data_IF_535622103302
#
_entry.id   IF_535622103302
#
_cell.length_a   1.000
_cell.length_b   1.000
_cell.length_c   1.000
_cell.angle_alpha   90.00
_cell.angle_beta   90.00
_cell.angle_gamma   90.00
#
_symmetry.space_group_name_H-M   'P 1'
#
loop_
_entity.id
_entity.type
_entity.pdbx_description
1 polymer ?
#
# COMPACT_ATOMS: atom_id res chain seq x y z
N UNK A 1 -2.04 47.12 -2.55
CA UNK A 1 -3.12 45.83 -3.11
C UNK A 1 -2.16 44.97 -2.40
N UNK A 2 -2.80 44.34 -0.87
CA UNK A 2 -1.36 44.01 -0.25
C UNK A 2 -2.12 42.22 -0.55
N UNK A 3 -1.19 41.18 -1.09
CA UNK A 3 -1.01 39.63 -0.60
C UNK A 3 -1.46 39.45 0.81
N UNK A 4 -2.89 38.39 1.22
CA UNK A 4 -2.06 37.81 2.22
C UNK A 4 -1.48 36.68 2.51
N UNK A 5 -0.61 37.07 3.68
CA UNK A 5 0.21 35.41 3.70
C UNK A 5 -0.29 34.75 4.03
N UNK A 6 -0.26 33.01 3.49
CA UNK A 6 -0.49 31.66 3.80
C UNK A 6 0.05 31.62 5.25
N UNK A 7 -0.51 31.53 6.60
CA UNK A 7 -0.05 31.02 7.86
C UNK A 7 0.00 29.56 7.64
N UNK A 8 1.21 29.51 7.58
CA UNK A 8 1.87 27.65 7.46
C UNK A 8 1.45 27.01 9.15
N UNK A 9 0.67 26.31 9.40
CA UNK A 9 0.68 25.47 10.12
C UNK A 9 1.69 24.88 10.92
N UNK A 10 2.19 25.55 12.13
CA UNK A 10 3.50 25.08 12.71
C UNK A 10 3.09 24.01 13.98
N UNK A 11 3.78 22.94 13.33
CA UNK A 11 3.76 21.75 14.28
C UNK A 11 4.23 22.17 15.56
N UNK A 12 3.48 21.62 16.69
CA UNK A 12 4.10 22.06 18.02
C UNK A 12 5.70 21.00 18.42
N UNK A 13 6.29 21.83 19.03
CA UNK A 13 7.87 21.06 19.38
C UNK A 13 8.01 19.89 20.59
N UNK A 14 8.38 18.90 19.76
CA UNK A 14 8.75 17.11 20.57
C UNK A 14 9.66 17.52 21.76
N UNK A 15 9.06 17.18 22.86
CA UNK A 15 10.37 17.38 24.34
C UNK A 15 11.14 16.70 24.15
N UNK A 16 12.65 17.73 24.22
CA UNK A 16 13.64 16.56 24.48
C UNK A 16 14.01 16.30 25.73
N UNK A 17 13.88 14.63 25.84
CA UNK A 17 13.96 14.64 27.56
C UNK A 17 16.09 14.36 27.73
N UNK A 18 16.41 15.51 27.92
CA UNK A 18 17.60 15.70 28.44
C UNK A 18 18.21 14.80 29.15
N UNK A 19 19.31 14.38 28.99
CA UNK A 19 20.00 13.72 29.91
C UNK A 19 21.68 14.24 29.18
N UNK A 20 22.58 14.74 30.02
CA UNK A 20 23.54 15.30 29.47
C UNK A 20 24.69 14.37 29.53
N UNK A 21 25.57 14.59 28.76
CA UNK A 21 27.10 13.66 28.69
C UNK A 21 28.00 13.88 27.31
N UNK A 22 29.08 14.95 27.95
CA UNK A 22 29.94 15.78 27.04
C UNK A 22 30.38 13.99 26.26
N UNK A 23 30.95 14.62 25.01
CA UNK A 23 32.13 13.87 24.46
C UNK A 23 32.12 13.53 23.08
N UNK A 24 33.23 14.04 22.53
CA UNK A 24 33.91 14.24 20.96
C UNK A 24 33.60 12.77 20.23
N UNK A 25 33.38 13.39 19.16
CA UNK A 25 33.39 12.09 17.94
C UNK A 25 33.04 12.69 16.48
N UNK A 26 33.42 13.37 15.53
CA UNK A 26 33.66 13.12 14.24
C UNK A 26 33.69 11.54 13.53
N UNK A 27 32.68 11.36 12.39
CA UNK A 27 32.61 10.29 11.84
C UNK A 27 31.24 10.46 11.37
N UNK A 28 30.93 10.39 9.93
CA UNK A 28 31.03 9.56 8.56
C UNK A 28 30.41 8.87 8.00
N UNK A 29 29.02 8.75 7.46
CA UNK A 29 28.54 7.84 6.93
C UNK A 29 27.62 6.88 7.68
N UNK A 30 26.11 7.30 6.66
CA UNK A 30 25.37 6.45 6.14
C UNK A 30 23.83 6.69 6.11
N UNK A 31 23.55 7.19 4.56
CA UNK A 31 22.03 7.26 4.97
C UNK A 31 21.93 6.30 5.42
N UNK A 32 20.29 6.36 6.40
CA UNK A 32 19.94 4.73 6.32
C UNK A 32 18.88 4.44 5.44
N UNK A 33 19.42 3.55 4.55
CA UNK A 33 18.40 3.01 3.55
C UNK A 33 17.42 2.13 4.37
N UNK A 34 16.38 2.62 4.06
CA UNK A 34 15.20 1.94 4.71
C UNK A 34 14.95 0.59 3.39
N UNK A 35 15.92 -0.45 3.34
CA UNK A 35 14.98 -1.82 2.41
C UNK A 35 14.55 -2.53 3.48
N UNK A 36 13.43 -2.50 2.80
CA UNK A 36 12.73 -3.79 3.69
C UNK A 36 13.24 -4.70 3.17
N UNK A 37 13.88 -5.83 4.01
CA UNK A 37 14.10 -6.72 3.52
C UNK A 37 12.95 -8.01 4.20
N UNK A 38 11.93 -8.31 3.20
CA UNK A 38 11.52 -9.49 2.77
C UNK A 38 12.16 -10.88 2.75
N UNK A 39 13.08 -11.39 4.22
CA UNK A 39 13.42 -12.71 4.34
C UNK A 39 12.42 -13.33 5.34
N UNK A 40 12.71 -14.71 4.59
CA UNK A 40 12.49 -16.25 5.73
C UNK A 40 11.30 -16.75 4.69
N UNK A 41 11.29 -17.81 4.15
CA UNK A 41 10.57 -19.07 3.55
C UNK A 41 10.14 -19.78 3.98
N UNK A 42 8.86 -20.34 3.63
CA UNK A 42 8.26 -21.67 3.66
C UNK A 42 8.00 -22.03 2.59
N UNK A 43 7.68 -23.16 1.52
CA UNK A 43 7.48 -23.53 0.45
C UNK A 43 5.60 -22.90 0.28
N UNK A 44 5.19 -21.99 0.01
CA UNK A 44 3.95 -21.65 -0.26
C UNK A 44 3.22 -22.69 -0.93
N UNK A 45 3.49 -23.88 -1.29
CA UNK A 45 2.32 -24.52 -2.35
C UNK A 45 0.79 -24.51 -2.59
N UNK A 46 0.07 -23.31 -1.52
CA UNK A 46 -0.58 -22.93 -1.24
C UNK A 46 -1.12 -21.74 -2.68
N UNK A 47 -0.73 -22.18 -3.84
CA UNK A 47 -1.39 -21.88 -4.42
C UNK A 47 -0.92 -20.08 -4.90
N UNK A 48 -0.39 -19.20 -5.81
CA UNK A 48 -0.20 -18.24 -6.54
C UNK A 48 -2.06 -18.21 -7.09
N UNK A 49 -2.93 -18.07 -6.03
CA UNK A 49 -4.38 -17.94 -6.68
C UNK A 49 -4.58 -16.48 -7.36
N UNK A 50 -4.19 -16.51 -8.31
CA UNK A 50 -5.03 -15.02 -9.24
C UNK A 50 -6.20 -15.17 -9.34
N UNK A 51 -6.44 -13.60 -8.51
CA UNK A 51 -8.07 -13.40 -8.03
C UNK A 51 -8.25 -13.26 -9.37
N UNK A 52 -9.88 -13.85 -9.69
CA UNK A 52 -10.71 -13.45 -10.93
C UNK A 52 -11.57 -12.09 -10.62
N UNK A 53 -11.09 -10.62 -11.25
CA UNK A 53 -11.71 -9.80 -11.26
C UNK A 53 -12.95 -9.73 -12.61
N UNK A 54 -13.97 -9.03 -12.78
CA UNK A 54 -14.84 -8.09 -13.53
C UNK A 54 -14.52 -7.03 -14.19
N UNK A 55 -14.22 -6.79 -15.18
CA UNK A 55 -14.29 -5.37 -15.71
C UNK A 55 -15.52 -4.69 -16.07
N UNK A 56 -15.52 -3.41 -15.09
CA UNK A 56 -17.11 -2.28 -15.17
C UNK A 56 -17.79 -2.09 -16.69
N UNK A 57 -16.78 -2.36 -17.57
CA UNK A 57 -17.09 -1.87 -18.96
C UNK A 57 -17.29 -2.71 -19.93
N UNK A 58 -16.66 -3.70 -20.22
CA UNK A 58 -16.37 -4.88 -20.92
C UNK A 58 -17.36 -6.13 -20.33
N UNK A 59 -17.20 -6.32 -18.91
CA UNK A 59 -17.73 -7.45 -18.39
C UNK A 59 -16.50 -8.89 -18.35
N UNK A 60 -15.70 -8.51 -18.87
CA UNK A 60 -14.64 -9.63 -19.15
C UNK A 60 -14.01 -10.16 -17.85
N UNK A 61 -13.44 -11.17 -17.97
CA UNK A 61 -12.98 -11.97 -16.58
C UNK A 61 -11.79 -11.72 -17.04
N UNK A 62 -11.00 -10.95 -16.05
CA UNK A 62 -9.34 -10.92 -15.95
C UNK A 62 -8.56 -11.86 -14.57
N UNK A 63 -7.98 -12.41 -14.91
CA UNK A 63 -7.32 -13.25 -13.41
C UNK A 63 -6.07 -12.19 -13.48
N UNK A 64 -5.83 -11.58 -12.49
CA UNK A 64 -4.59 -10.95 -11.70
C UNK A 64 -3.95 -11.66 -10.50
N UNK A 65 -2.45 -11.35 -10.86
CA UNK A 65 -2.21 -11.52 -9.29
C UNK A 65 -1.70 -10.36 -8.56
N UNK A 66 -0.80 -10.50 -6.96
CA UNK A 66 -0.51 -9.86 -6.40
C UNK A 66 0.99 -8.93 -6.82
N UNK A 67 0.86 -7.50 -7.42
CA UNK A 67 1.75 -6.84 -8.11
C UNK A 67 1.57 -6.57 -9.58
N UNK A 68 0.55 -7.60 -10.16
CA UNK A 68 -0.10 -6.80 -11.54
C UNK A 68 -0.70 -5.60 -11.62
N UNK A 69 -0.35 -4.79 -13.09
CA UNK A 69 -0.95 -3.59 -13.18
C UNK A 69 -2.55 -3.90 -13.20
N UNK A 70 -3.02 -2.83 -12.76
CA UNK A 70 -4.65 -3.28 -12.91
C UNK A 70 -4.85 -2.71 -14.16
N UNK A 71 -5.21 -3.85 -14.97
CA UNK A 71 -6.05 -3.01 -16.54
C UNK A 71 -6.59 -3.79 -16.66
N UNK A 72 -7.89 -3.69 -17.56
CA UNK A 72 -8.54 -4.54 -18.21
C UNK A 72 -7.98 -5.14 -19.79
N UNK A 73 -7.75 -6.59 -20.08
CA UNK A 73 -6.64 -6.71 -21.33
C UNK A 73 -7.87 -6.81 -22.69
N UNK A 74 -9.07 -6.36 -22.78
CA UNK A 74 -9.69 -6.36 -23.47
C UNK A 74 -9.95 -4.66 -23.88
N UNK A 75 -10.30 -3.97 -22.84
CA UNK A 75 -10.55 -2.31 -23.57
C UNK A 75 -9.22 -1.14 -21.92
N UNK A 76 -8.99 -1.68 -21.89
CA UNK A 76 -7.40 -0.71 -21.30
C UNK A 76 -8.18 -0.34 -19.71
N UNK A 77 -9.16 -0.08 -19.78
CA UNK A 77 -9.82 0.59 -18.38
C UNK A 77 -9.67 -0.32 -17.25
N UNK A 78 -9.32 0.93 -16.17
CA UNK A 78 -8.75 0.16 -15.17
C UNK A 78 -9.46 0.07 -13.81
N UNK A 79 -10.90 -0.07 -14.09
CA UNK A 79 -11.76 -0.36 -13.02
C UNK A 79 -12.68 -2.09 -13.61
N UNK A 80 -12.03 -2.53 -12.10
CA UNK A 80 -12.52 -4.02 -12.04
C UNK A 80 -13.06 -4.28 -10.43
N UNK A 81 -14.20 -5.33 -10.89
CA UNK A 81 -14.51 -5.25 -9.30
C UNK A 81 -14.44 -6.90 -9.25
N UNK A 82 -14.25 -7.38 -8.03
CA UNK A 82 -14.08 -8.73 -7.27
C UNK A 82 -14.83 -9.35 -8.03
N UNK A 83 -14.75 -10.80 -9.05
CA UNK A 83 -15.44 -11.87 -8.97
C UNK A 83 -16.37 -12.40 -7.86
N UNK A 84 -17.58 -12.12 -7.54
CA UNK A 84 -18.46 -13.80 -6.25
C UNK A 84 -17.84 -14.24 -6.38
N UNK A 85 -18.07 -14.59 -5.15
CA UNK A 85 -18.08 -16.29 -4.47
C UNK A 85 -18.72 -17.05 -4.79
N UNK A 86 -18.35 -18.36 -5.07
CA UNK A 86 -19.10 -19.48 -5.83
C UNK A 86 -20.22 -20.50 -4.32
N UNK A 87 -19.28 -19.72 -3.14
CA UNK A 87 -19.97 -20.56 -2.12
C UNK A 87 -21.38 -19.93 -1.46
N UNK A 88 -22.06 -20.83 -1.21
CA UNK A 88 -23.42 -20.59 -0.48
C UNK A 88 -23.56 -19.73 0.15
N UNK A 89 -24.37 -18.51 0.31
CA UNK A 89 -24.37 -17.85 1.69
C UNK A 89 -25.86 -17.47 1.96
N UNK A 90 -26.08 -17.79 3.20
CA UNK A 90 -27.51 -18.22 3.95
C UNK A 90 -27.80 -16.77 4.81
N UNK A 91 -28.96 -16.60 4.51
CA UNK A 91 -29.21 -15.01 4.89
C UNK A 91 -30.62 -15.26 5.96
N UNK A 92 -30.71 -14.47 6.99
CA UNK A 92 -32.32 -14.25 7.48
C UNK A 92 -32.96 -13.12 7.03
N UNK A 93 -34.32 -13.91 6.82
CA UNK A 93 -35.48 -13.10 6.56
C UNK A 93 -36.12 -12.61 7.58
N UNK A 94 -34.86 -10.95 7.43
CA UNK A 94 -35.57 -9.64 8.91
C UNK A 94 -36.54 -8.65 7.95
#
# INVERSE_FOLDING_TARGET
>A
MATPQRELYQAPPQRDSSIAGSGALQQNSSGAAYTPSYGGGVADSLVSSSVTYVCGECASKVALNLGDAIRCKECGHRVLYKERTKRMVQFEAR
#
